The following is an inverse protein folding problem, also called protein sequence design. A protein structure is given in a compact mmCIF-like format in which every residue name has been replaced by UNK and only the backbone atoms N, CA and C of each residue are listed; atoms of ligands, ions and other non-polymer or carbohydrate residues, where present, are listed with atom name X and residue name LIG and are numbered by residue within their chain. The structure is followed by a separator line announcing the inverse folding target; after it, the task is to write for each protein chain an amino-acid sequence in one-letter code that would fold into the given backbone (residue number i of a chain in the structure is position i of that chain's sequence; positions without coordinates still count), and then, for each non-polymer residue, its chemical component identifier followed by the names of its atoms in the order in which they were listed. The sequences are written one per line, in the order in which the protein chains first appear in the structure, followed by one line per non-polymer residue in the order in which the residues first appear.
data_IF_389732282937
#
_entry.id   IF_389732282937
#
_cell.length_a   1.000
_cell.length_b   1.000
_cell.length_c   1.000
_cell.angle_alpha   90.00
_cell.angle_beta   90.00
_cell.angle_gamma   90.00
#
_symmetry.space_group_name_H-M   'P 1'
#
loop_
_entity.id
_entity.type
_entity.pdbx_description
1 polymer ?
#
# COMPACT_ATOMS: atom_id res chain seq x y z
N UNK A 1 -17.40 24.61 9.85
CA UNK A 1 -15.96 24.68 9.61
C UNK A 1 -15.42 25.94 10.31
N UNK A 2 -14.47 25.40 10.98
CA UNK A 2 -14.09 26.66 11.75
C UNK A 2 -11.96 26.67 11.58
N UNK A 3 -11.88 28.04 11.65
CA UNK A 3 -10.38 28.84 11.16
C UNK A 3 -10.13 29.55 12.69
N UNK A 4 -9.26 29.46 13.17
CA UNK A 4 -8.66 30.10 13.95
C UNK A 4 -7.01 30.51 13.70
N UNK A 5 -6.88 31.89 14.04
CA UNK A 5 -5.19 31.99 13.61
C UNK A 5 -5.10 32.46 15.12
N UNK A 6 -3.64 31.78 15.77
CA UNK A 6 -3.34 32.19 16.79
C UNK A 6 -3.88 32.21 18.03
N UNK A 7 -4.74 31.42 18.18
CA UNK A 7 -5.99 31.12 19.33
C UNK A 7 -5.12 30.95 20.17
N UNK A 8 -5.79 31.42 21.57
CA UNK A 8 -5.73 31.38 23.11
C UNK A 8 -5.73 29.73 23.26
N UNK A 9 -5.13 29.28 24.62
CA UNK A 9 -5.19 27.91 24.14
C UNK A 9 -6.75 27.47 25.20
N UNK A 10 -7.86 28.28 25.53
CA UNK A 10 -8.84 28.04 26.01
C UNK A 10 -10.02 28.01 24.74
N UNK A 11 -9.97 28.59 23.96
CA UNK A 11 -10.25 28.90 23.16
C UNK A 11 -10.40 27.55 21.78
N UNK A 12 -8.57 27.10 21.59
CA UNK A 12 -8.39 26.41 21.05
C UNK A 12 -8.97 24.85 21.79
N UNK A 13 -8.86 25.19 22.87
CA UNK A 13 -9.36 23.55 23.67
C UNK A 13 -10.44 23.33 23.18
N UNK A 14 -11.94 24.60 23.49
CA UNK A 14 -13.09 24.50 23.41
C UNK A 14 -13.64 24.26 21.98
N UNK A 15 -12.97 24.44 20.86
CA UNK A 15 -13.04 24.16 19.49
C UNK A 15 -13.14 22.56 18.97
N UNK A 16 -11.17 22.44 19.67
CA UNK A 16 -10.98 21.09 19.59
C UNK A 16 -11.67 19.97 20.77
N UNK A 17 -12.53 20.53 21.49
CA UNK A 17 -13.68 19.69 22.02
C UNK A 17 -14.65 19.52 21.65
N UNK A 18 -15.08 20.85 20.95
CA UNK A 18 -16.49 19.68 19.86
C UNK A 18 -15.85 19.66 18.32
N UNK A 19 -14.93 19.51 17.84
CA UNK A 19 -14.76 19.04 16.76
C UNK A 19 -14.40 17.61 16.88
N UNK A 20 -13.58 17.51 17.78
CA UNK A 20 -13.18 15.94 18.49
C UNK A 20 -14.53 14.82 18.85
N UNK A 21 -15.84 15.45 19.45
CA UNK A 21 -17.29 15.04 20.08
C UNK A 21 -18.13 14.66 18.59
N UNK A 22 -17.62 15.64 17.53
CA UNK A 22 -18.61 15.47 16.47
C UNK A 22 -17.72 14.88 15.33
N UNK A 23 -16.54 13.97 15.65
CA UNK A 23 -15.51 13.40 14.93
C UNK A 23 -15.22 14.03 13.63
N UNK A 24 -14.82 14.99 13.71
CA UNK A 24 -14.41 16.05 12.51
C UNK A 24 -12.68 16.12 12.55
N UNK A 25 -12.26 16.18 11.33
CA UNK A 25 -10.82 16.39 11.42
C UNK A 25 -10.43 17.73 11.72
N UNK A 26 -9.14 17.74 12.76
CA UNK A 26 -8.43 19.00 13.06
C UNK A 26 -7.37 18.84 12.44
N UNK A 27 -6.93 20.00 12.24
CA UNK A 27 -5.34 20.76 11.60
C UNK A 27 -4.85 21.87 12.24
N UNK A 28 -3.87 21.40 12.86
CA UNK A 28 -3.44 22.26 14.12
C UNK A 28 -1.52 22.64 13.43
N UNK A 29 -1.14 23.73 13.19
CA UNK A 29 0.21 24.17 13.43
C UNK A 29 0.85 24.28 15.09
N UNK A 30 1.40 24.59 15.49
CA UNK A 30 1.75 24.68 16.94
C UNK A 30 3.09 24.16 17.45
N UNK A 31 3.71 25.12 18.48
CA UNK A 31 4.97 24.63 18.53
C UNK A 31 4.58 23.62 20.36
N UNK A 32 5.34 22.46 19.90
CA UNK A 32 4.90 21.17 20.92
C UNK A 32 6.34 20.55 20.96
N UNK A 33 5.95 20.04 22.19
CA UNK A 33 6.42 18.25 22.21
C UNK A 33 5.39 17.43 22.24
N UNK A 34 6.14 16.30 21.88
CA UNK A 34 5.58 15.13 21.74
C UNK A 34 6.30 14.03 22.39
N UNK A 35 5.23 13.13 23.32
CA UNK A 35 5.75 11.91 24.12
C UNK A 35 5.09 10.54 23.61
N UNK A 36 5.42 9.53 22.81
CA UNK A 36 5.16 8.35 22.95
C UNK A 36 5.33 7.11 23.96
N UNK A 37 4.76 6.36 24.31
CA UNK A 37 4.71 5.76 25.12
C UNK A 37 3.97 4.28 25.07
N UNK A 38 4.29 3.17 24.31
CA UNK A 38 3.97 2.06 23.76
C UNK A 38 5.07 0.85 23.78
N UNK A 39 4.54 0.09 22.69
CA UNK A 39 5.97 -0.92 22.75
C UNK A 39 7.00 -0.63 22.04
N UNK A 40 7.40 0.75 21.98
CA UNK A 40 8.68 1.51 22.49
C UNK A 40 8.61 3.07 23.04
N UNK A 41 9.69 3.69 23.31
CA UNK A 41 8.99 5.04 23.98
C UNK A 41 9.73 5.70 23.30
N UNK A 42 9.42 7.27 22.80
CA UNK A 42 9.92 8.04 22.16
C UNK A 42 9.77 9.30 22.46
N UNK A 43 10.43 10.46 22.52
CA UNK A 43 10.23 11.70 22.89
C UNK A 43 10.58 12.73 22.02
N UNK A 44 9.99 14.17 21.30
CA UNK A 44 10.39 15.06 20.63
C UNK A 44 10.45 16.25 21.40
N UNK A 45 11.66 16.77 21.93
CA UNK A 45 11.84 18.34 22.61
C UNK A 45 10.79 19.42 21.67
N UNK A 46 11.23 20.54 22.04
CA UNK A 46 10.19 21.77 21.90
C UNK A 46 10.72 21.66 20.08
N UNK A 47 9.41 21.98 19.14
CA UNK A 47 9.11 22.69 18.38
C UNK A 47 7.96 22.79 17.50
N UNK A 48 8.17 23.64 16.13
CA UNK A 48 6.49 24.05 15.28
C UNK A 48 6.08 22.58 14.67
N UNK A 49 5.33 21.92 14.35
CA UNK A 49 4.59 20.67 13.59
C UNK A 49 3.31 21.21 13.30
N UNK A 50 3.07 20.80 12.37
CA UNK A 50 1.84 20.21 11.83
C UNK A 50 1.06 19.05 12.07
N UNK A 51 0.07 18.90 12.98
CA UNK A 51 -0.73 18.04 13.45
C UNK A 51 -1.69 17.88 12.90
N UNK A 52 -2.31 16.65 12.90
CA UNK A 52 -4.02 16.29 12.51
C UNK A 52 -4.12 15.07 12.88
N UNK A 53 -5.40 15.54 12.99
CA UNK A 53 -6.31 14.66 14.09
C UNK A 53 -7.56 14.54 13.35
N UNK A 54 -7.67 12.85 12.87
CA UNK A 54 -8.80 12.58 12.02
C UNK A 54 -10.03 12.34 13.05
N UNK A 55 -11.48 11.97 11.99
CA UNK A 55 -12.33 11.60 12.62
C UNK A 55 -12.68 10.30 12.92
N UNK A 56 -11.45 9.54 12.21
CA UNK A 56 -11.47 8.23 12.66
C UNK A 56 -10.60 7.79 14.04
N UNK A 57 -9.87 8.59 14.50
CA UNK A 57 -9.16 8.67 15.76
C UNK A 57 -7.43 8.54 14.85
N UNK A 58 -7.50 8.57 13.92
CA UNK A 58 -5.78 8.45 13.56
C UNK A 58 -5.22 9.81 13.82
N UNK A 59 -3.76 9.47 14.40
CA UNK A 59 -3.16 11.21 14.56
C UNK A 59 -1.93 11.13 13.96
N UNK A 60 -1.51 11.99 13.26
CA UNK A 60 -0.18 12.58 12.30
C UNK A 60 0.59 13.72 13.34
N UNK A 61 2.30 13.73 13.43
CA UNK A 61 2.32 14.85 13.81
C UNK A 61 3.58 14.63 12.36
N UNK A 62 3.90 16.03 11.82
CA UNK A 62 4.52 16.00 10.92
C UNK A 62 5.67 17.47 11.73
N UNK A 63 7.07 17.04 11.01
CA UNK A 63 8.07 18.10 10.82
C UNK A 63 7.73 18.97 9.41
N UNK A 64 8.11 20.42 9.48
CA UNK A 64 7.99 20.65 8.03
C UNK A 64 8.92 20.48 7.13
N UNK A 65 9.37 18.85 6.96
CA UNK A 65 10.17 18.53 5.81
C UNK A 65 9.39 16.80 6.12
N UNK A 66 10.01 16.32 5.10
CA UNK A 66 9.83 14.60 4.93
C UNK A 66 8.57 14.33 4.70
N UNK A 67 7.84 13.53 4.37
CA UNK A 67 6.25 12.78 3.88
C UNK A 67 6.01 12.04 4.92
N UNK A 68 6.55 11.20 5.79
CA UNK A 68 6.32 10.73 7.37
C UNK A 68 5.75 11.27 8.04
N UNK A 69 5.06 10.99 8.82
CA UNK A 69 4.76 12.05 9.87
C UNK A 69 6.10 11.32 11.04
N UNK A 70 6.37 12.19 11.61
CA UNK A 70 7.56 12.10 12.72
C UNK A 70 7.04 11.30 14.08
N UNK A 71 5.75 11.19 14.30
CA UNK A 71 5.04 10.15 15.14
C UNK A 71 3.64 10.31 14.66
N UNK A 72 2.97 8.84 15.22
CA UNK A 72 1.98 9.26 14.64
C UNK A 72 1.26 7.56 15.67
N UNK A 73 -0.56 7.86 15.60
CA UNK A 73 -0.62 6.49 15.94
C UNK A 73 -2.36 5.95 14.85
N UNK A 74 -2.41 4.95 14.69
CA UNK A 74 -3.36 4.24 13.65
C UNK A 74 -5.10 5.19 14.37
N UNK A 75 -5.38 4.58 13.17
CA UNK A 75 -7.46 4.56 13.71
C UNK A 75 -7.95 3.92 14.94
N UNK A 76 -8.94 4.57 15.74
CA UNK A 76 -9.80 4.01 16.76
C UNK A 76 -8.91 4.09 18.25
N UNK A 77 -8.07 5.76 18.09
CA UNK A 77 -7.81 6.42 19.44
C UNK A 77 -8.65 6.99 19.90
N UNK A 78 -8.79 7.11 21.18
CA UNK A 78 -9.79 7.91 22.24
C UNK A 78 -8.76 8.90 22.25
N UNK A 79 -9.17 10.82 22.30
CA UNK A 79 -8.88 11.76 22.68
C UNK A 79 -8.87 12.06 23.79
N UNK A 80 -7.96 12.96 24.66
CA UNK A 80 -8.27 13.28 25.53
C UNK A 80 -8.00 14.78 25.65
N UNK A 81 -8.39 16.07 26.00
CA UNK A 81 -7.67 17.09 26.19
C UNK A 81 -7.88 17.85 27.24
N UNK A 82 -6.84 18.80 27.70
CA UNK A 82 -6.65 19.44 28.77
C UNK A 82 -5.69 20.36 28.88
N UNK A 83 -5.94 21.71 29.64
CA UNK A 83 -5.25 22.65 29.80
C UNK A 83 -4.31 22.54 31.07
N UNK A 84 -2.55 22.37 31.39
CA UNK A 84 -1.68 21.69 32.19
C UNK A 84 -0.72 23.01 32.25
N UNK A 85 -0.72 23.36 33.53
CA UNK A 85 0.94 23.45 33.58
C UNK A 85 1.19 25.32 32.27
N UNK A 86 -0.12 25.57 32.25
CA UNK A 86 -0.53 26.56 30.91
C UNK A 86 0.53 26.29 29.55
N UNK A 87 0.18 24.79 29.00
CA UNK A 87 -0.05 24.32 27.38
C UNK A 87 -1.21 23.36 27.95
N UNK A 88 -1.53 23.69 26.13
CA UNK A 88 -2.74 22.41 26.10
C UNK A 88 -2.09 21.37 25.53
N UNK A 89 -2.81 20.27 26.47
CA UNK A 89 -2.40 18.80 26.56
C UNK A 89 -3.86 18.15 25.13
N UNK A 90 -2.86 17.25 24.18
CA UNK A 90 -4.02 16.66 23.63
C UNK A 90 -3.19 14.75 23.77
N UNK A 91 -3.60 14.37 24.49
CA UNK A 91 -3.56 12.71 24.34
C UNK A 91 -4.53 11.61 23.54
N UNK A 92 -3.86 11.16 22.57
CA UNK A 92 -4.10 10.25 21.96
C UNK A 92 -4.36 8.82 22.75
N UNK A 93 -5.12 7.71 22.97
CA UNK A 93 -5.14 6.62 23.39
C UNK A 93 -5.61 5.60 22.78
N UNK A 94 -4.64 4.46 22.24
CA UNK A 94 -5.19 3.65 21.74
C UNK A 94 -5.19 2.16 22.68
N UNK A 95 -6.19 1.53 22.92
CA UNK A 95 -6.63 0.68 23.63
C UNK A 95 -6.30 -0.65 23.47
N UNK A 96 -5.80 -1.14 22.30
CA UNK A 96 -5.11 -2.65 22.00
C UNK A 96 -4.26 -2.67 20.20
N UNK A 97 -2.77 -2.76 20.53
CA UNK A 97 -2.07 -2.80 21.90
C UNK A 97 -2.43 -1.29 22.66
N UNK A 98 -2.19 -1.00 24.29
CA UNK A 98 -2.13 -0.05 24.77
C UNK A 98 -1.28 0.88 24.61
N UNK A 99 -0.99 1.90 23.70
CA UNK A 99 -0.41 3.20 23.12
C UNK A 99 -0.56 4.72 23.52
N UNK A 100 0.19 4.86 24.03
CA UNK A 100 -0.28 6.59 24.28
C UNK A 100 0.74 7.54 23.42
N UNK A 101 0.30 8.88 22.83
CA UNK A 101 0.81 9.71 22.25
C UNK A 101 -0.09 11.22 23.00
N UNK A 102 1.54 11.89 23.64
CA UNK A 102 0.95 13.03 24.09
C UNK A 102 1.60 14.21 23.74
N UNK A 103 0.85 15.41 23.17
CA UNK A 103 1.20 15.91 22.17
C UNK A 103 0.97 17.24 23.31
N UNK A 104 2.06 18.42 23.72
CA UNK A 104 1.95 19.11 24.73
C UNK A 104 1.98 20.44 24.07
N UNK A 105 1.39 21.51 23.57
CA UNK A 105 1.75 22.85 23.29
C UNK A 105 1.25 24.01 23.80
N UNK A 106 2.01 24.94 24.05
CA UNK A 106 2.44 25.94 24.96
C UNK A 106 2.24 27.51 23.80
N UNK A 107 1.91 27.31 22.19
CA UNK A 107 1.29 27.74 21.22
C UNK A 107 0.93 27.51 19.59
N UNK A 108 -0.29 28.07 19.76
CA UNK A 108 -1.11 27.27 18.49
C UNK A 108 -1.03 28.67 17.48
N UNK A 109 -0.38 28.30 16.36
CA UNK A 109 -0.54 29.69 15.26
C UNK A 109 -1.78 29.23 14.19
N UNK A 110 -2.16 28.32 14.23
CA UNK A 110 -3.25 28.07 13.82
C UNK A 110 -3.82 26.58 14.13
N UNK A 111 -5.73 26.38 14.24
CA UNK A 111 -6.38 25.53 14.45
C UNK A 111 -7.40 25.69 13.17
N UNK A 112 -8.03 24.15 12.46
CA UNK A 112 -8.56 24.35 11.55
C UNK A 112 -9.54 22.97 11.66
N UNK A 113 -10.78 23.20 11.67
CA UNK A 113 -11.76 21.63 11.55
C UNK A 113 -12.45 21.19 10.81
N UNK A 114 -12.58 20.54 9.92
CA UNK A 114 -13.27 19.96 8.74
C UNK A 114 -14.10 19.19 9.00
N UNK A 115 -15.34 18.71 8.06
CA UNK A 115 -16.01 17.66 8.20
C UNK A 115 -16.09 16.80 6.84
N UNK A 116 -14.87 16.50 6.47
CA UNK A 116 -14.55 15.84 4.61
C UNK A 116 -15.77 14.74 5.02
N UNK A 117 -16.09 15.05 3.97
CA UNK A 117 -17.05 13.94 3.25
C UNK A 117 -16.31 13.45 1.51
N UNK A 118 -16.12 11.83 1.51
CA UNK A 118 -15.00 11.04 0.64
C UNK A 118 -16.21 9.82 0.72
N UNK A 119 -16.97 9.95 -0.16
CA UNK A 119 -17.56 8.40 -0.48
C UNK A 119 -17.39 7.70 -1.71
N UNK A 120 -16.39 8.47 -2.16
CA UNK A 120 -15.37 7.66 -3.37
C UNK A 120 -14.52 6.19 -2.81
N UNK A 121 -14.88 5.39 -4.23
CA UNK A 121 -14.32 4.32 -3.78
C UNK A 121 -12.37 4.23 -3.93
N UNK A 122 -11.64 4.06 -3.39
CA UNK A 122 -9.88 4.11 -3.40
C UNK A 122 -9.69 2.96 -4.64
N UNK A 123 -9.83 3.60 -5.86
CA UNK A 123 -9.12 2.38 -6.48
C UNK A 123 -7.76 2.44 -6.96
N UNK A 124 -7.01 1.49 -6.05
CA UNK A 124 -5.80 1.29 -5.95
C UNK A 124 -5.10 0.44 -7.31
N UNK A 125 -4.91 1.12 -8.79
CA UNK A 125 -4.16 -0.07 -9.64
C UNK A 125 -3.08 0.18 -9.23
N UNK A 126 -2.59 -1.30 -8.52
CA UNK A 126 -1.18 -1.57 -8.36
C UNK A 126 -0.37 -2.05 -9.90
N UNK A 127 0.91 -1.77 -10.61
CA UNK A 127 1.43 -2.24 -11.24
C UNK A 127 1.62 -3.38 -11.31
N UNK A 128 2.02 -4.08 -10.82
CA UNK A 128 2.39 -5.20 -10.32
C UNK A 128 1.46 -6.28 -10.52
N UNK A 129 -0.35 -5.82 -10.02
CA UNK A 129 -1.36 -6.34 -10.51
C UNK A 129 -1.50 -6.56 -11.72
N UNK A 130 -1.22 -5.25 -12.54
CA UNK A 130 -1.50 -5.62 -14.25
C UNK A 130 -0.51 -6.27 -14.90
N UNK A 131 0.60 -6.15 -14.62
CA UNK A 131 1.42 -7.28 -15.09
C UNK A 131 1.06 -8.76 -14.67
N UNK A 132 0.64 -9.05 -13.58
CA UNK A 132 -0.07 -10.18 -13.38
C UNK A 132 -1.15 -10.46 -14.36
N UNK A 133 -2.20 -9.83 -14.47
CA UNK A 133 -3.45 -9.83 -15.21
C UNK A 133 -2.76 -10.05 -16.83
N UNK A 134 -1.33 -9.01 -17.33
CA UNK A 134 -1.54 -9.44 -18.47
C UNK A 134 -0.51 -10.81 -18.51
N UNK A 135 -0.13 -11.37 -17.39
CA UNK A 135 0.83 -12.98 -17.59
C UNK A 135 -0.31 -14.18 -17.40
N UNK A 136 -1.67 -13.63 -16.96
CA UNK A 136 -2.76 -14.82 -16.35
C UNK A 136 -3.20 -14.87 -17.81
N UNK A 137 -3.63 -13.93 -18.67
CA UNK A 137 -3.95 -13.25 -20.14
C UNK A 137 -3.37 -13.84 -20.95
N UNK A 138 -1.88 -13.69 -21.46
CA UNK A 138 -1.04 -13.93 -21.91
C UNK A 138 0.12 -14.82 -21.59
N UNK A 139 0.05 -15.89 -20.93
CA UNK A 139 1.19 -16.19 -20.01
C UNK A 139 2.69 -17.14 -21.35
N UNK A 140 2.12 -16.49 -22.58
CA UNK A 140 3.29 -16.70 -23.78
C UNK A 140 3.98 -15.20 -23.11
N UNK A 141 3.74 -14.70 -22.85
CA UNK A 141 4.20 -13.34 -22.10
C UNK A 141 5.74 -13.59 -21.27
N UNK A 142 5.74 -15.04 -21.02
CA UNK A 142 6.91 -15.36 -19.65
C UNK A 142 7.43 -16.45 -20.87
N UNK A 143 6.60 -17.52 -21.11
CA UNK A 143 7.25 -18.37 -22.26
C UNK A 143 6.68 -19.50 -22.84
N UNK A 144 6.97 -19.65 -24.07
CA UNK A 144 5.69 -20.67 -24.75
C UNK A 144 5.34 -21.85 -23.86
N UNK A 145 3.90 -22.52 -24.27
CA UNK A 145 3.32 -23.23 -23.30
C UNK A 145 3.77 -23.89 -21.83
N UNK A 146 3.73 -22.14 -21.52
CA UNK A 146 3.42 -22.09 -19.96
C UNK A 146 2.30 -21.93 -19.49
N UNK A 147 0.96 -23.05 -18.75
CA UNK A 147 0.22 -22.86 -18.28
C UNK A 147 -0.33 -22.41 -17.01
N UNK A 148 -0.83 -21.50 -16.46
CA UNK A 148 -1.00 -20.75 -15.25
C UNK A 148 -2.22 -22.01 -14.62
N UNK A 149 -1.56 -22.50 -13.29
CA UNK A 149 -3.00 -23.02 -12.90
C UNK A 149 -3.29 -22.25 -11.15
N UNK A 150 -2.28 -21.37 -10.63
CA UNK A 150 -3.12 -20.81 -9.65
C UNK A 150 -2.12 -19.36 -9.63
N UNK A 151 -2.82 -18.21 -9.24
CA UNK A 151 -2.16 -17.11 -8.96
C UNK A 151 -2.58 -16.00 -7.78
N UNK A 152 -1.61 -15.38 -6.58
CA UNK A 152 -1.63 -15.85 -5.37
C UNK A 152 -2.13 -17.20 -4.58
N UNK A 153 -1.06 -17.63 -5.07
CA UNK A 153 -1.04 -19.00 -4.40
C UNK A 153 -0.51 -18.94 -2.74
N UNK A 154 -1.55 -19.16 -1.72
CA UNK A 154 -1.43 -19.13 -0.57
C UNK A 154 -0.08 -20.40 -0.13
N UNK A 155 1.33 -19.88 0.47
CA UNK A 155 2.13 -20.37 1.17
C UNK A 155 2.28 -19.79 2.61
N UNK A 156 2.90 -20.89 3.61
CA UNK A 156 2.87 -20.27 4.24
C UNK A 156 3.18 -18.57 5.28
N UNK A 157 4.48 -18.14 4.51
CA UNK A 157 5.05 -17.28 4.82
C UNK A 157 4.83 -16.32 3.77
N UNK A 158 2.99 -16.17 2.98
CA UNK A 158 2.75 -15.00 1.98
C UNK A 158 1.94 -15.99 0.78
N UNK A 159 2.00 -15.37 -0.20
CA UNK A 159 1.95 -15.59 -1.56
C UNK A 159 2.36 -15.61 -2.70
N UNK A 160 2.09 -16.35 -3.70
CA UNK A 160 3.19 -16.53 -5.27
C UNK A 160 2.24 -15.70 -5.84
N UNK A 161 2.97 -15.03 -6.77
CA UNK A 161 2.10 -14.35 -7.36
C UNK A 161 1.59 -15.19 -9.01
N UNK A 162 2.43 -16.05 -9.58
CA UNK A 162 2.13 -16.46 -10.52
C UNK A 162 2.63 -18.18 -9.97
N UNK A 163 1.85 -19.30 -9.99
CA UNK A 163 2.19 -20.53 -10.18
C UNK A 163 1.58 -21.53 -11.21
N UNK A 164 2.07 -22.18 -11.89
CA UNK A 164 1.53 -23.03 -13.49
C UNK A 164 3.08 -24.00 -13.54
N UNK A 165 2.67 -24.64 -14.94
CA UNK A 165 3.82 -25.67 -15.24
C UNK A 165 4.25 -25.13 -17.01
N UNK A 166 5.33 -25.45 -17.03
CA UNK A 166 5.58 -25.27 -18.25
C UNK A 166 5.48 -26.69 -18.88
N UNK A 167 5.52 -26.50 -20.48
CA UNK A 167 5.45 -27.69 -21.51
C UNK A 167 5.97 -29.17 -21.32
N UNK A 168 7.36 -28.93 -20.24
CA UNK A 168 7.76 -30.15 -20.18
C UNK A 168 7.48 -30.65 -18.76
N UNK A 169 6.38 -30.11 -18.20
CA UNK A 169 5.41 -30.24 -16.58
C UNK A 169 6.55 -30.29 -15.32
N UNK A 170 7.44 -29.10 -15.49
CA UNK A 170 8.10 -28.61 -14.27
C UNK A 170 7.05 -27.49 -13.66
N UNK A 171 6.82 -27.37 -12.21
CA UNK A 171 6.30 -26.78 -11.61
C UNK A 171 7.42 -25.08 -11.39
N UNK A 172 6.22 -23.97 -12.22
CA UNK A 172 6.93 -22.17 -12.34
C UNK A 172 6.29 -22.05 -11.41
N UNK A 173 7.40 -21.15 -10.52
CA UNK A 173 6.64 -19.83 -9.44
C UNK A 173 7.46 -18.63 -9.91
N UNK A 174 6.27 -17.56 -10.01
CA UNK A 174 6.58 -16.37 -10.78
C UNK A 174 6.31 -15.66 -9.50
N UNK A 175 7.48 -14.76 -8.82
CA UNK A 175 7.52 -13.31 -8.63
C UNK A 175 7.53 -12.26 -9.28
N UNK A 176 6.31 -10.78 -9.03
CA UNK A 176 6.82 -10.09 -10.24
C UNK A 176 7.23 -8.88 -9.54
N UNK A 177 7.66 -8.00 -10.32
CA UNK A 177 8.19 -6.87 -9.49
C UNK A 177 8.02 -5.37 -10.69
N UNK A 178 7.24 -4.04 -10.27
CA UNK A 178 7.54 -3.40 -11.25
C UNK A 178 8.67 -2.64 -11.80
N UNK A 179 9.23 -2.22 -10.95
CA UNK A 179 10.90 -2.10 -11.04
C UNK A 179 11.92 -2.59 -10.80
N UNK A 180 12.98 -2.28 -10.87
CA UNK A 180 14.00 -3.21 -11.03
C UNK A 180 14.27 -4.60 -10.00
N UNK A 181 14.16 -6.07 -10.60
CA UNK A 181 14.24 -7.00 -9.37
C UNK A 181 15.71 -7.04 -8.03
N UNK A 182 15.27 -6.63 -6.87
CA UNK A 182 16.48 -6.63 -6.08
C UNK A 182 16.77 -7.64 -5.54
N UNK A 183 17.95 -7.18 -4.03
CA UNK A 183 18.05 -8.87 -3.57
C UNK A 183 16.46 -9.30 -2.28
N UNK A 184 15.60 -8.25 -2.41
CA UNK A 184 14.37 -8.45 -1.96
C UNK A 184 13.95 -9.24 -2.24
N UNK A 185 13.44 -9.17 -3.46
CA UNK A 185 12.23 -10.23 -4.11
C UNK A 185 13.39 -11.70 -4.78
N UNK A 186 14.74 -11.94 -4.65
CA UNK A 186 15.31 -13.12 -4.73
C UNK A 186 15.38 -13.66 -3.15
N UNK A 187 15.38 -12.76 -2.18
CA UNK A 187 15.07 -13.62 -0.97
C UNK A 187 13.49 -14.10 -0.57
N UNK A 188 12.54 -13.43 -0.71
CA UNK A 188 10.84 -14.06 -1.26
C UNK A 188 10.92 -15.05 -1.61
N UNK A 189 11.15 -15.14 -3.00
CA UNK A 189 11.35 -16.09 -4.02
C UNK A 189 11.94 -17.29 -3.29
N UNK A 190 13.21 -17.45 -2.81
CA UNK A 190 13.76 -18.54 -2.12
C UNK A 190 12.81 -18.99 -0.87
N UNK A 191 12.68 -18.19 -0.51
CA UNK A 191 11.84 -18.82 0.63
C UNK A 191 10.17 -19.27 0.36
N UNK A 192 9.74 -18.95 -0.49
CA UNK A 192 8.27 -19.46 -1.36
C UNK A 192 8.73 -20.90 -1.83
N UNK A 193 9.95 -21.16 -2.27
CA UNK A 193 10.39 -21.74 -2.73
C UNK A 193 10.63 -23.30 -1.52
N UNK A 194 10.63 -22.88 -0.39
CA UNK A 194 11.24 -24.07 1.28
C UNK A 194 9.14 -24.78 0.98
N UNK A 195 8.32 -23.90 0.56
CA UNK A 195 7.12 -24.32 0.93
C UNK A 195 6.39 -25.31 -0.18
N UNK A 196 7.58 -25.16 -1.15
CA UNK A 196 6.27 -25.48 -2.55
C UNK A 196 7.56 -27.12 -3.25
N UNK A 197 6.59 -28.29 -3.05
CA UNK A 197 7.09 -29.79 -4.01
C UNK A 197 6.42 -29.50 -5.27
N UNK A 198 7.17 -29.97 -6.40
CA UNK A 198 6.68 -30.27 -7.73
C UNK A 198 6.37 -31.72 -7.35
N UNK A 199 5.35 -31.81 -8.95
CA UNK A 199 5.35 -32.71 -9.53
C UNK A 199 6.09 -34.51 -9.18
N UNK A 200 5.79 -35.30 -9.03
CA UNK A 200 6.54 -36.68 -8.53
C UNK A 200 7.79 -36.48 -10.14
N UNK A 201 8.96 -36.54 -10.24
CA UNK A 201 9.86 -36.97 -11.19
C UNK A 201 9.81 -35.03 -12.06
N UNK A 202 9.09 -34.23 -11.17
CA UNK A 202 9.17 -32.48 -12.09
C UNK A 202 10.03 -31.97 -11.21
N UNK A 203 11.10 -30.66 -11.30
CA UNK A 203 11.63 -29.64 -10.74
C UNK A 203 10.72 -28.09 -10.85
N UNK A 204 11.37 -27.52 -9.64
CA UNK A 204 10.47 -26.38 -9.76
C UNK A 204 11.30 -25.38 -10.30
N UNK A 205 11.14 -23.75 -11.18
CA UNK A 205 11.93 -23.43 -11.96
C UNK A 205 10.84 -22.01 -11.55
N UNK A 206 11.83 -21.02 -10.66
CA UNK A 206 11.61 -20.10 -9.91
C UNK A 206 12.12 -19.24 -11.01
N UNK A 207 11.00 -18.26 -11.54
CA UNK A 207 11.58 -17.29 -12.35
C UNK A 207 11.10 -15.89 -11.69
N UNK A 208 11.92 -14.41 -11.89
CA UNK A 208 11.34 -13.11 -11.30
C UNK A 208 11.29 -12.46 -12.65
N UNK A 209 10.23 -11.59 -12.93
CA UNK A 209 9.42 -11.04 -13.80
C UNK A 209 9.55 -9.62 -13.22
N UNK A 210 10.56 -9.13 -14.43
CA UNK A 210 10.68 -7.57 -14.00
C UNK A 210 10.87 -6.73 -14.95
N UNK A 211 10.77 -5.31 -15.32
CA UNK A 211 11.69 -4.54 -16.47
C UNK A 211 12.59 -4.82 -16.44
N UNK A 212 13.93 -5.29 -14.87
CA UNK A 212 15.57 -5.11 -15.47
C UNK A 212 15.78 -5.67 -13.93
N UNK A 213 17.12 -6.28 -13.84
CA UNK A 213 17.55 -6.46 -12.49
C UNK A 213 18.38 -5.12 -11.83
N UNK A 214 18.22 -5.36 -10.15
CA UNK A 214 19.26 -4.63 -9.75
C UNK A 214 20.20 -4.83 -9.77
N UNK A 215 21.41 -3.96 -9.50
CA UNK A 215 23.25 -4.09 -9.35
C UNK A 215 23.18 -4.61 -8.59
N UNK A 216 24.20 -5.94 -8.58
CA UNK A 216 24.64 -7.28 -7.76
C UNK A 216 23.66 -8.60 -7.24
N UNK A 217 22.31 -8.85 -8.09
CA UNK A 217 22.00 -9.68 -7.44
C UNK A 217 22.00 -11.09 -8.73
N UNK A 218 22.56 -10.84 -9.88
CA UNK A 218 22.63 -11.75 -10.69
C UNK A 218 23.98 -12.89 -10.07
N UNK A 219 24.48 -12.57 -9.16
CA UNK A 219 25.62 -13.81 -8.58
C UNK A 219 24.50 -14.64 -7.84
N UNK A 220 23.66 -14.22 -7.00
CA UNK A 220 22.57 -14.61 -5.87
C UNK A 220 21.55 -15.56 -6.87
N UNK A 221 21.05 -15.25 -7.77
CA UNK A 221 20.02 -15.40 -8.85
C UNK A 221 20.87 -16.36 -9.46
N UNK A 222 21.57 -16.46 -10.13
CA UNK A 222 22.70 -17.86 -11.04
C UNK A 222 23.13 -18.68 -9.55
N UNK A 223 23.60 -18.52 -8.19
CA UNK A 223 23.68 -19.76 -7.14
C UNK A 223 22.53 -20.01 -7.19
N UNK A 224 21.45 -19.29 -7.12
CA UNK A 224 19.60 -20.06 -6.54
C UNK A 224 19.00 -20.90 -8.02
N UNK A 225 20.16 -20.86 -9.00
CA UNK A 225 18.86 -21.10 -10.29
C UNK A 225 17.83 -20.31 -10.98
N UNK A 226 17.66 -18.88 -10.20
CA UNK A 226 16.15 -18.05 -10.08
C UNK A 226 16.46 -17.61 -12.05
N UNK A 227 15.40 -17.98 -12.64
CA UNK A 227 15.22 -17.25 -14.35
C UNK A 227 14.56 -15.85 -14.16
N UNK A 228 15.56 -14.96 -14.98
CA UNK A 228 14.50 -14.04 -15.18
C UNK A 228 14.16 -13.98 -16.57
N UNK A 229 12.96 -12.73 -16.54
CA UNK A 229 12.12 -12.52 -18.03
C UNK A 229 11.55 -11.54 -18.03
N UNK A 230 12.39 -10.24 -18.45
CA UNK A 230 11.93 -8.96 -18.78
C UNK A 230 10.57 -8.98 -19.10
N UNK A 231 9.72 -8.24 -18.48
CA UNK A 231 8.23 -7.73 -18.53
C UNK A 231 8.56 -6.06 -18.03
N UNK A 232 7.56 -5.63 -18.88
CA UNK A 232 7.49 -4.00 -18.11
C UNK A 232 5.63 -3.97 -17.87
N UNK A 233 5.58 -2.86 -17.24
CA UNK A 233 4.07 -2.82 -17.19
C UNK A 233 3.68 -1.97 -18.39
N UNK A 234 4.48 -1.02 -19.27
CA UNK A 234 3.90 -1.03 -20.86
C UNK A 234 3.19 -1.85 -21.89
N UNK A 235 3.98 -2.98 -21.73
CA UNK A 235 4.12 -3.52 -22.34
C UNK A 235 2.96 -5.04 -21.76
N UNK A 236 2.89 -4.95 -20.79
CA UNK A 236 1.75 -5.50 -19.66
C UNK A 236 0.27 -4.80 -20.10
N UNK A 237 -0.18 -3.79 -20.25
CA UNK A 237 -1.14 -2.62 -20.83
C UNK A 237 -0.88 -2.55 -22.23
N UNK A 238 -0.11 -2.69 -23.33
CA UNK A 238 -0.87 -3.34 -24.42
C UNK A 238 -1.13 -4.36 -24.47
N UNK A 239 -0.81 -5.49 -23.87
CA UNK A 239 -1.27 -6.55 -24.11
C UNK A 239 -2.56 -6.56 -23.81
N UNK A 240 -2.75 -6.19 -22.47
CA UNK A 240 -4.43 -5.97 -22.08
C UNK A 240 -5.06 -5.47 -23.06
N UNK A 241 -4.76 -4.54 -23.55
CA UNK A 241 -5.95 -3.70 -24.17
C UNK A 241 -6.02 -4.43 -25.87
N UNK A 242 -4.33 -5.31 -26.33
CA UNK A 242 -4.88 -5.84 -27.39
C UNK A 242 -5.87 -6.91 -27.76
N UNK A 243 -5.92 -7.35 -26.37
CA UNK A 243 -7.15 -8.58 -25.56
C UNK A 243 -8.51 -8.11 -25.57
N UNK A 244 -8.39 -7.09 -24.82
CA UNK A 244 -10.55 -6.35 -25.06
C UNK A 244 -10.53 -5.77 -26.02
N UNK A 245 -9.48 -5.42 -27.30
CA UNK A 245 -9.84 -5.28 -28.58
C UNK A 245 -10.51 -6.27 -29.21
N UNK A 246 -9.63 -7.51 -29.15
CA UNK A 246 -9.62 -8.65 -29.77
C UNK A 246 -11.17 -9.21 -29.31
N UNK A 247 -11.67 -9.46 -27.94
CA UNK A 247 -12.56 -10.03 -27.65
C UNK A 247 -13.80 -9.37 -27.89
N UNK A 248 -13.82 -7.49 -28.08
CA UNK A 248 -14.92 -6.73 -28.77
C UNK A 248 -15.10 -6.75 -30.34
N UNK A 249 -13.90 -7.19 -30.91
CA UNK A 249 -14.09 -7.60 -32.44
C UNK A 249 -15.14 -9.13 -32.31
N UNK A 250 -14.85 -9.86 -31.72
CA UNK A 250 -14.84 -11.31 -31.21
C UNK A 250 -16.86 -11.34 -31.49
N UNK A 251 -17.23 -10.40 -29.98
CA UNK A 251 -18.69 -10.14 -29.96
C UNK A 251 -19.18 -9.50 -31.15
N UNK A 252 -18.61 -8.49 -31.44
CA UNK A 252 -19.27 -7.80 -32.83
C UNK A 252 -19.40 -8.90 -34.43
N UNK A 253 -18.36 -9.89 -34.80
CA UNK A 253 -18.15 -10.49 -35.42
C UNK A 253 -19.46 -12.02 -35.27
N UNK A 254 -19.82 -12.27 -34.01
CA UNK A 254 -21.06 -12.81 -33.67
C UNK A 254 -22.28 -12.55 -33.35
N UNK A 255 -22.19 -10.91 -33.36
CA UNK A 255 -23.31 -10.03 -33.65
C UNK A 255 -23.68 -9.43 -35.43
N UNK A 256 -22.97 -9.97 -35.96
CA UNK A 256 -22.62 -9.54 -37.15
C UNK A 256 -23.59 -10.51 -38.78
N UNK A 257 -23.97 -11.69 -38.15
CA UNK A 257 -24.96 -12.50 -38.91
C UNK A 257 -26.12 -12.92 -38.74
N UNK A 258 -26.91 -11.45 -38.09
CA UNK A 258 -28.46 -11.42 -38.05
C UNK A 258 -28.79 -11.26 -39.36
N UNK A 259 -30.03 -12.21 -39.74
CA UNK A 259 -30.28 -12.00 -41.29
C UNK A 259 -30.86 -10.80 -41.57
N UNK A 260 -30.53 -9.82 -42.67
CA UNK A 260 -31.00 -8.85 -43.00
C UNK A 260 -32.44 -9.03 -43.63
N UNK A 261 -33.64 -8.56 -42.84
CA UNK A 261 -34.57 -9.15 -43.25
C UNK A 261 -34.75 -7.94 -43.98
N UNK A 262 -34.96 -8.75 -46.12
CA UNK A 262 -35.26 -7.75 -46.67
C UNK A 262 -36.84 -8.27 -47.06
N UNK A 263 -37.64 -6.95 -46.37
CA UNK A 263 -38.70 -6.53 -46.85
C UNK A 263 -39.27 -5.34 -46.88
#
# INVERSE_FOLDING_TARGET
MVVLVSPGLDEARLELGKALEARMMVTMVANCTVSYSGRTGSDIGEGERLIVLKGDGCVLVHRGRDYQPVNWQPSGCVFQTRIEGGRLLVKAVRPSPLETLTIEMDRIEFLSTFNLKDEAEFILHSSEEEMQKAILAEPDLIEQGLRVIDFEKKVAPGFVDVYGVDSQGNTVVIEIKKDPAGAAAVKQLVEYLKYLSPAEGKKVRPIIVAPSLAKGVLPTMEKMKIEFKPLTLQKSLETLQKRMKSDQKALKGWLGDAPSEKS
#
